data_IF_198537950851
#
_entry.id   IF_198537950851
#
_cell.length_a   1.000
_cell.length_b   1.000
_cell.length_c   1.000
_cell.angle_alpha   90.00
_cell.angle_beta   90.00
_cell.angle_gamma   90.00
#
_symmetry.space_group_name_H-M   'P 1'
#
loop_
_entity.id
_entity.type
_entity.pdbx_description
1 polymer ?
#
# COMPACT_ATOMS: atom_id res chain seq x y z
N UNK A 1 -41.97 -11.01 -95.08
CA UNK A 1 -41.19 -12.22 -93.92
C UNK A 1 -41.14 -13.41 -94.49
N UNK A 2 -39.65 -13.92 -94.76
CA UNK A 2 -39.54 -15.24 -95.31
C UNK A 2 -39.93 -15.72 -94.05
N UNK A 3 -40.08 -17.37 -93.63
CA UNK A 3 -40.19 -18.56 -93.23
C UNK A 3 -39.61 -18.50 -92.00
N UNK A 4 -38.14 -18.45 -92.31
CA UNK A 4 -37.37 -18.20 -91.72
C UNK A 4 -37.01 -17.75 -90.72
N UNK A 5 -37.49 -16.07 -91.08
CA UNK A 5 -37.68 -14.91 -90.12
C UNK A 5 -38.70 -15.25 -88.53
N UNK A 6 -39.62 -16.16 -89.14
CA UNK A 6 -40.80 -16.77 -88.34
C UNK A 6 -40.64 -17.97 -87.09
N UNK A 7 -39.53 -18.72 -88.10
CA UNK A 7 -38.93 -19.25 -87.06
C UNK A 7 -37.83 -19.16 -85.62
N UNK A 8 -37.25 -17.82 -86.40
CA UNK A 8 -36.15 -17.49 -85.51
C UNK A 8 -36.98 -16.49 -84.40
N UNK A 9 -37.63 -15.60 -84.83
CA UNK A 9 -38.68 -15.39 -83.87
C UNK A 9 -39.20 -15.70 -82.73
N UNK A 10 -39.98 -16.76 -83.10
CA UNK A 10 -40.53 -17.64 -81.99
C UNK A 10 -39.31 -18.46 -81.66
N UNK A 11 -38.14 -18.33 -82.26
CA UNK A 11 -36.91 -19.34 -80.97
C UNK A 11 -36.60 -18.48 -79.86
N UNK A 12 -36.63 -17.25 -80.15
CA UNK A 12 -36.10 -16.20 -79.40
C UNK A 12 -36.79 -15.53 -78.49
N UNK A 13 -38.10 -15.77 -78.38
CA UNK A 13 -39.69 -15.71 -77.92
C UNK A 13 -39.56 -17.20 -76.67
N UNK A 14 -39.25 -18.20 -77.21
CA UNK A 14 -39.51 -19.17 -76.51
C UNK A 14 -39.04 -19.66 -75.35
N UNK A 15 -37.34 -19.24 -75.87
CA UNK A 15 -35.82 -19.27 -74.93
C UNK A 15 -35.42 -18.05 -73.87
N UNK A 16 -36.27 -16.85 -74.13
CA UNK A 16 -35.87 -15.42 -73.99
C UNK A 16 -35.95 -15.43 -72.15
N UNK A 17 -36.75 -16.07 -71.38
CA UNK A 17 -36.64 -16.57 -70.05
C UNK A 17 -35.65 -17.79 -69.60
N UNK A 18 -34.71 -18.34 -70.11
CA UNK A 18 -34.09 -19.36 -69.69
C UNK A 18 -32.62 -19.07 -70.19
N UNK A 19 -32.64 -18.02 -71.05
CA UNK A 19 -31.35 -17.34 -71.59
C UNK A 19 -31.31 -16.35 -70.44
N UNK A 20 -32.42 -15.13 -70.12
CA UNK A 20 -32.34 -14.34 -69.29
C UNK A 20 -31.70 -15.19 -68.03
N UNK A 21 -32.55 -16.30 -67.30
CA UNK A 21 -32.29 -17.03 -66.45
C UNK A 21 -30.55 -17.02 -66.22
N UNK A 22 -30.14 -18.13 -67.40
CA UNK A 22 -28.53 -18.97 -67.71
C UNK A 22 -27.82 -17.26 -67.47
N UNK A 23 -28.06 -16.28 -68.21
CA UNK A 23 -27.06 -14.91 -67.58
C UNK A 23 -27.37 -14.72 -66.32
N UNK A 24 -28.17 -14.82 -65.68
CA UNK A 24 -28.25 -14.48 -64.22
C UNK A 24 -27.59 -15.15 -63.41
N UNK A 25 -27.56 -16.29 -63.97
CA UNK A 25 -26.39 -18.00 -63.11
C UNK A 25 -24.97 -17.37 -63.41
N UNK A 26 -24.78 -16.83 -64.36
CA UNK A 26 -23.60 -16.60 -64.87
C UNK A 26 -23.05 -15.48 -64.49
N UNK A 27 -23.60 -14.46 -64.11
CA UNK A 27 -23.51 -13.11 -63.17
C UNK A 27 -23.22 -13.79 -61.79
N UNK A 28 -24.31 -14.56 -61.21
CA UNK A 28 -23.84 -14.79 -60.05
C UNK A 28 -22.40 -15.43 -59.84
N UNK A 29 -22.63 -16.04 -60.74
CA UNK A 29 -20.88 -17.28 -60.83
C UNK A 29 -19.54 -16.35 -60.47
N UNK A 30 -19.70 -15.27 -61.74
CA UNK A 30 -18.80 -14.27 -61.74
C UNK A 30 -18.36 -13.54 -60.40
N UNK A 31 -19.79 -13.08 -59.97
CA UNK A 31 -19.64 -12.12 -58.60
C UNK A 31 -18.58 -12.80 -57.59
N UNK A 32 -19.50 -14.23 -57.63
CA UNK A 32 -18.96 -15.33 -56.11
C UNK A 32 -17.28 -15.38 -56.65
N UNK A 33 -16.77 -15.88 -57.88
CA UNK A 33 -15.59 -16.09 -58.17
C UNK A 33 -14.65 -14.97 -57.86
N UNK A 34 -15.24 -13.86 -58.13
CA UNK A 34 -14.74 -12.25 -57.82
C UNK A 34 -14.26 -12.43 -56.06
N UNK A 35 -15.26 -12.31 -55.63
CA UNK A 35 -15.52 -12.55 -53.93
C UNK A 35 -14.49 -13.61 -53.39
N UNK A 36 -14.54 -14.94 -54.43
CA UNK A 36 -13.33 -15.74 -53.28
C UNK A 36 -11.99 -15.43 -53.95
N UNK A 37 -11.85 -15.11 -55.36
CA UNK A 37 -10.00 -15.10 -55.18
C UNK A 37 -9.58 -13.43 -55.10
N UNK A 38 -10.22 -12.30 -54.42
CA UNK A 38 -9.84 -11.21 -54.32
C UNK A 38 -10.10 -11.27 -52.74
N UNK A 39 -8.57 -11.34 -51.71
CA UNK A 39 -8.39 -11.25 -50.56
C UNK A 39 -9.24 -9.90 -49.90
N UNK A 40 -9.71 -8.93 -50.64
CA UNK A 40 -10.31 -7.87 -49.83
C UNK A 40 -12.21 -8.17 -49.60
N UNK A 41 -12.27 -8.62 -50.56
CA UNK A 41 -13.74 -8.94 -50.69
C UNK A 41 -14.20 -10.31 -50.01
N UNK A 42 -13.23 -11.19 -49.87
CA UNK A 42 -13.48 -12.33 -48.98
C UNK A 42 -13.25 -12.06 -47.95
N UNK A 43 -12.30 -11.22 -47.69
CA UNK A 43 -12.10 -11.08 -46.21
C UNK A 43 -13.50 -9.72 -45.44
N UNK A 44 -13.72 -8.99 -46.21
CA UNK A 44 -15.10 -8.22 -45.44
C UNK A 44 -16.34 -8.99 -45.20
N UNK A 45 -16.22 -10.66 -45.85
CA UNK A 45 -17.13 -11.58 -45.63
C UNK A 45 -16.57 -12.63 -44.42
N UNK A 46 -15.32 -12.99 -44.21
CA UNK A 46 -14.93 -14.10 -43.41
C UNK A 46 -14.45 -13.45 -42.19
N UNK A 47 -13.68 -12.16 -42.12
CA UNK A 47 -12.98 -11.49 -40.75
C UNK A 47 -14.51 -11.16 -39.47
N UNK A 48 -15.54 -11.07 -40.28
CA UNK A 48 -16.64 -11.34 -39.01
C UNK A 48 -16.28 -12.42 -38.15
N UNK A 49 -16.92 -13.23 -39.33
CA UNK A 49 -16.93 -14.94 -38.73
C UNK A 49 -15.80 -15.26 -37.52
N UNK A 50 -14.43 -14.58 -37.88
CA UNK A 50 -13.06 -15.00 -37.55
C UNK A 50 -13.11 -14.12 -35.90
N UNK A 51 -14.09 -12.90 -36.10
CA UNK A 51 -13.53 -12.26 -35.18
C UNK A 51 -14.82 -12.34 -33.71
N UNK A 52 -15.76 -12.98 -34.03
CA UNK A 52 -16.70 -14.01 -33.44
C UNK A 52 -16.51 -14.85 -32.59
N UNK A 53 -15.33 -16.02 -33.99
CA UNK A 53 -15.20 -17.10 -33.27
C UNK A 53 -13.76 -16.92 -32.45
N UNK A 54 -13.05 -15.53 -32.43
CA UNK A 54 -11.94 -15.28 -31.55
C UNK A 54 -12.38 -14.61 -29.82
N UNK A 55 -13.64 -13.88 -30.35
CA UNK A 55 -14.87 -13.34 -29.05
C UNK A 55 -14.85 -14.72 -28.25
N UNK A 56 -15.71 -15.58 -29.09
CA UNK A 56 -15.88 -16.91 -28.58
C UNK A 56 -14.50 -17.94 -27.55
N UNK A 57 -13.50 -17.84 -28.44
CA UNK A 57 -12.75 -18.64 -27.54
C UNK A 57 -11.73 -17.80 -26.71
N UNK A 58 -11.93 -16.82 -26.67
CA UNK A 58 -11.21 -15.63 -25.71
C UNK A 58 -12.35 -15.98 -24.19
N UNK A 59 -13.82 -15.64 -24.34
CA UNK A 59 -14.47 -16.47 -23.12
C UNK A 59 -14.59 -18.04 -23.41
N UNK A 60 -13.87 -18.89 -23.74
CA UNK A 60 -13.93 -20.05 -23.24
C UNK A 60 -12.41 -20.44 -22.78
N UNK A 61 -11.29 -19.57 -22.96
CA UNK A 61 -9.82 -19.53 -22.48
C UNK A 61 -9.95 -19.89 -20.33
N UNK A 62 -10.90 -19.56 -20.30
CA UNK A 62 -10.43 -19.70 -18.87
C UNK A 62 -10.96 -21.35 -18.61
N UNK A 63 -12.29 -21.33 -19.29
CA UNK A 63 -12.49 -23.01 -19.11
C UNK A 63 -11.56 -23.89 -19.90
N UNK A 64 -10.94 -24.01 -20.65
CA UNK A 64 -10.57 -24.84 -21.30
C UNK A 64 -8.41 -24.91 -21.25
N UNK A 65 -8.13 -23.60 -21.37
CA UNK A 65 -6.82 -23.33 -20.70
C UNK A 65 -6.65 -23.36 -19.13
N UNK A 66 -7.22 -22.79 -18.51
CA UNK A 66 -7.55 -22.18 -16.93
C UNK A 66 -6.71 -23.73 -16.09
N UNK A 67 -7.34 -24.88 -16.41
CA UNK A 67 -6.59 -25.78 -15.66
C UNK A 67 -5.47 -26.81 -16.12
N UNK A 68 -4.77 -26.33 -17.46
CA UNK A 68 -3.67 -26.47 -18.17
C UNK A 68 -2.85 -25.36 -17.58
N UNK A 69 -2.82 -24.16 -17.69
CA UNK A 69 -2.16 -23.20 -16.81
C UNK A 69 -1.85 -23.09 -15.02
N UNK A 70 -2.74 -23.31 -14.92
CA UNK A 70 -2.95 -23.63 -13.53
C UNK A 70 -1.86 -24.82 -13.34
N UNK A 71 -2.18 -26.16 -13.63
CA UNK A 71 -1.37 -27.22 -13.69
C UNK A 71 0.31 -26.91 -13.82
N UNK A 72 0.68 -26.27 -14.75
CA UNK A 72 1.76 -25.85 -15.40
C UNK A 72 2.65 -25.05 -14.50
N UNK A 73 1.68 -23.67 -13.64
CA UNK A 73 1.93 -22.93 -12.88
C UNK A 73 2.35 -23.82 -11.01
N UNK A 74 1.63 -24.72 -10.95
CA UNK A 74 2.21 -25.43 -10.09
C UNK A 74 3.21 -26.61 -9.88
N UNK A 75 3.74 -26.80 -11.09
CA UNK A 75 4.32 -27.49 -11.55
C UNK A 75 5.40 -26.43 -11.63
N UNK A 76 5.57 -25.61 -12.10
CA UNK A 76 6.85 -24.32 -12.34
C UNK A 76 6.88 -24.24 -11.15
N UNK A 77 6.32 -23.99 -10.10
CA UNK A 77 6.40 -23.54 -8.74
C UNK A 77 6.95 -24.60 -7.43
N UNK A 78 6.92 -25.76 -8.43
CA UNK A 78 7.53 -27.33 -7.62
C UNK A 78 9.11 -27.26 -7.84
N UNK A 79 9.20 -27.21 -9.47
CA UNK A 79 10.07 -27.26 -9.81
C UNK A 79 11.81 -25.80 -9.67
N UNK A 80 11.08 -24.88 -9.59
CA UNK A 80 11.71 -23.73 -9.42
C UNK A 80 11.53 -23.25 -7.59
N UNK A 81 11.45 -23.67 -6.73
CA UNK A 81 11.77 -23.48 -5.43
C UNK A 81 12.32 -22.51 -4.86
N UNK A 82 13.65 -22.80 -5.15
CA UNK A 82 14.70 -21.34 -4.93
C UNK A 82 14.29 -19.82 -5.40
N UNK A 83 14.00 -19.68 -6.71
CA UNK A 83 13.46 -18.54 -7.28
C UNK A 83 12.51 -17.77 -6.84
N UNK A 84 11.40 -18.76 -6.78
CA UNK A 84 10.13 -18.52 -5.57
C UNK A 84 10.62 -18.10 -4.33
N UNK A 85 11.13 -18.90 -3.79
CA UNK A 85 11.63 -18.24 -2.00
C UNK A 85 12.70 -16.65 -1.83
N UNK A 86 13.18 -17.13 -3.59
CA UNK A 86 13.83 -15.68 -3.04
C UNK A 86 13.38 -14.39 -3.78
N UNK A 87 12.07 -14.42 -4.20
CA UNK A 87 11.51 -13.48 -4.46
C UNK A 87 10.14 -13.27 -3.52
N UNK A 88 9.73 -14.35 -2.66
CA UNK A 88 8.84 -13.95 -1.64
C UNK A 88 9.27 -13.82 -0.19
N UNK A 89 10.97 -14.12 0.18
CA UNK A 89 11.08 -13.84 1.50
C UNK A 89 11.39 -12.79 1.67
N UNK A 90 11.71 -11.41 1.17
CA UNK A 90 11.48 -10.29 2.16
C UNK A 90 9.73 -9.67 2.26
N UNK A 91 9.38 -10.25 1.06
CA UNK A 91 7.56 -9.98 2.07
C UNK A 91 7.21 -10.91 2.77
N UNK A 92 7.82 -11.95 3.02
CA UNK A 92 7.36 -13.05 4.15
C UNK A 92 8.24 -12.18 5.69
N UNK A 93 9.55 -12.16 5.36
CA UNK A 93 9.84 -11.30 6.19
C UNK A 93 9.50 -10.00 7.01
N UNK A 94 8.76 -9.25 6.04
CA UNK A 94 8.46 -7.64 6.88
C UNK A 94 6.64 -8.44 7.26
N UNK A 95 5.96 -9.65 6.29
CA UNK A 95 5.01 -10.05 7.06
C UNK A 95 5.19 -10.33 8.24
N UNK A 96 6.17 -10.90 8.87
CA UNK A 96 6.49 -11.95 9.58
C UNK A 96 6.86 -10.93 11.15
N UNK A 97 7.53 -9.53 10.64
CA UNK A 97 8.03 -8.65 11.63
C UNK A 97 6.97 -7.74 11.78
N UNK A 98 5.95 -7.34 11.24
CA UNK A 98 4.61 -6.78 11.37
C UNK A 98 4.04 -7.52 12.29
N UNK A 99 3.62 -9.48 11.89
CA UNK A 99 2.95 -9.90 12.52
C UNK A 99 3.18 -9.81 13.78
N UNK A 100 4.75 -10.50 14.31
CA UNK A 100 5.35 -9.97 15.78
C UNK A 100 5.11 -9.08 16.71
N UNK A 101 5.34 -7.61 15.73
CA UNK A 101 5.34 -6.47 16.14
C UNK A 101 3.56 -6.16 16.68
N UNK A 102 2.72 -6.93 16.12
CA UNK A 102 1.22 -6.59 16.60
C UNK A 102 1.01 -7.72 17.61
N UNK A 103 1.33 -8.62 17.41
CA UNK A 103 0.93 -9.91 18.49
C UNK A 103 1.98 -9.00 19.84
N UNK A 104 2.78 -8.67 20.10
CA UNK A 104 3.82 -7.79 21.43
C UNK A 104 2.92 -6.66 21.57
N UNK A 105 2.51 -5.60 20.64
CA UNK A 105 1.36 -4.85 20.83
C UNK A 105 -0.21 -5.16 21.81
N UNK A 106 -0.30 -6.36 21.22
CA UNK A 106 -1.84 -6.41 22.27
C UNK A 106 -1.09 -7.68 23.56
N UNK A 107 -0.12 -8.27 23.32
CA UNK A 107 0.66 -8.60 25.08
C UNK A 107 1.10 -7.40 25.96
N UNK A 108 1.15 -6.29 25.16
CA UNK A 108 1.83 -5.41 26.44
C UNK A 108 0.40 -5.07 26.81
N UNK A 109 -0.82 -4.78 25.48
CA UNK A 109 -2.30 -4.08 26.27
C UNK A 109 -2.43 -4.94 27.18
N UNK A 110 -2.53 -6.24 26.80
CA UNK A 110 -3.03 -7.17 27.96
C UNK A 110 -2.60 -7.12 29.69
N UNK A 111 -0.94 -6.90 29.16
CA UNK A 111 0.10 -6.99 30.45
C UNK A 111 -0.69 -5.45 31.07
N UNK A 112 -0.96 -4.40 30.36
CA UNK A 112 -1.11 -3.28 30.62
C UNK A 112 -2.18 -3.26 31.66
N UNK A 113 -3.17 -3.61 31.20
CA UNK A 113 -4.92 -3.62 31.75
C UNK A 113 -5.14 -4.18 33.03
N UNK A 114 -3.90 -5.53 33.39
CA UNK A 114 -3.61 -5.94 34.85
C UNK A 114 -2.45 -5.43 35.91
N UNK A 115 -1.44 -4.75 35.23
CA UNK A 115 -0.27 -4.09 36.11
C UNK A 115 -1.26 -2.75 36.67
N UNK A 116 -2.24 -2.39 36.27
CA UNK A 116 -3.15 -0.64 36.95
C UNK A 116 -3.40 -0.90 37.91
N UNK A 117 -3.03 -2.35 39.20
CA UNK A 117 -3.14 -1.86 40.16
C UNK A 117 -1.33 -2.16 41.26
N UNK A 118 -0.63 -2.81 40.68
CA UNK A 118 0.97 -2.93 40.97
C UNK A 118 2.17 -2.10 40.85
N UNK A 119 1.86 -0.85 39.97
CA UNK A 119 2.96 -0.32 39.84
C UNK A 119 2.25 1.50 40.00
N UNK A 120 1.97 2.03 41.02
CA UNK A 120 2.68 3.22 41.43
C UNK A 120 3.61 3.03 42.72
N UNK A 121 4.50 2.67 42.02
CA UNK A 121 6.29 2.46 42.35
C UNK A 121 7.13 3.54 41.71
N UNK A 122 6.79 4.79 41.83
CA UNK A 122 7.78 5.68 41.70
C UNK A 122 9.02 5.66 42.28
N UNK A 123 10.26 4.26 42.43
CA UNK A 123 10.86 3.65 42.89
C UNK A 123 11.43 2.69 42.62
N UNK A 124 10.70 2.00 41.92
CA UNK A 124 10.99 -0.07 41.74
C UNK A 124 12.58 0.52 41.30
N UNK A 125 13.02 0.83 40.14
CA UNK A 125 14.22 1.31 38.82
C UNK A 125 15.41 1.66 39.52
N UNK A 126 15.39 2.33 41.12
CA UNK A 126 17.16 2.88 41.55
C UNK A 126 17.55 1.48 41.86
N UNK A 127 18.16 0.60 41.13
CA UNK A 127 19.51 -0.30 40.66
C UNK A 127 19.55 -1.54 41.42
N UNK A 128 19.87 -2.46 41.42
CA UNK A 128 20.27 -4.01 41.68
C UNK A 128 19.47 -4.22 43.02
N UNK A 129 19.12 -5.75 42.59
CA UNK A 129 19.04 -6.81 43.49
C UNK A 129 17.98 -7.84 43.18
N UNK A 130 17.68 -8.16 41.97
CA UNK A 130 17.08 -9.30 41.20
C UNK A 130 17.67 -10.39 40.49
N UNK A 131 18.88 -10.96 41.18
CA UNK A 131 19.69 -11.92 40.05
C UNK A 131 18.41 -13.48 41.15
N UNK A 132 17.14 -13.02 41.40
CA UNK A 132 16.74 -13.84 42.63
C UNK A 132 15.09 -14.26 42.01
N UNK A 133 15.01 -13.96 40.50
CA UNK A 133 13.79 -14.74 40.08
C UNK A 133 14.36 -14.82 38.48
N UNK A 134 13.81 -16.23 38.03
CA UNK A 134 14.68 -17.09 37.06
C UNK A 134 14.01 -16.35 35.60
N UNK A 135 14.36 -15.76 34.96
CA UNK A 135 14.11 -14.86 33.50
C UNK A 135 15.07 -15.68 33.05
N UNK A 136 15.07 -16.35 32.41
CA UNK A 136 15.76 -16.98 31.18
C UNK A 136 16.44 -15.72 29.78
N UNK A 137 17.82 -15.69 29.83
CA UNK A 137 18.70 -14.90 28.98
C UNK A 137 17.92 -14.58 27.61
N UNK A 138 17.11 -15.57 27.33
CA UNK A 138 16.30 -15.45 25.82
C UNK A 138 15.38 -14.46 26.28
N UNK A 139 14.27 -14.79 27.74
CA UNK A 139 13.41 -13.73 27.64
C UNK A 139 13.20 -12.23 27.87
N UNK A 140 14.75 -12.03 28.02
CA UNK A 140 15.65 -10.66 28.41
C UNK A 140 15.88 -10.39 27.17
N UNK A 141 16.43 -11.07 26.20
CA UNK A 141 16.66 -11.17 24.89
C UNK A 141 15.51 -10.43 23.98
N UNK A 142 14.96 -10.99 24.04
CA UNK A 142 13.37 -10.72 23.65
C UNK A 142 12.44 -9.69 24.15
N UNK A 143 12.80 -8.94 25.40
CA UNK A 143 12.03 -7.89 25.83
C UNK A 143 12.68 -6.95 25.27
N UNK A 144 14.21 -7.29 24.98
CA UNK A 144 14.66 -5.88 24.72
C UNK A 144 14.85 -5.62 23.21
N UNK A 145 14.49 -6.28 22.31
CA UNK A 145 13.56 -6.65 20.91
C UNK A 145 12.54 -5.76 20.55
N UNK A 146 11.21 -5.87 21.25
CA UNK A 146 10.10 -4.94 21.38
C UNK A 146 9.96 -3.65 22.06
N UNK A 147 11.12 -3.47 23.05
CA UNK A 147 11.10 -2.11 24.15
C UNK A 147 10.68 -1.30 22.66
N UNK A 148 9.40 -0.15 23.38
CA UNK A 148 9.57 0.67 22.66
C UNK A 148 11.11 1.85 22.74
N UNK A 149 11.38 2.47 21.74
CA UNK A 149 12.94 3.56 21.39
C UNK A 149 12.27 4.73 21.00
N UNK A 150 12.65 5.91 21.16
CA UNK A 150 12.92 7.33 20.64
C UNK A 150 14.13 6.99 19.80
N UNK A 151 13.48 7.05 18.34
CA UNK A 151 14.61 7.37 17.29
C UNK A 151 14.76 8.53 17.11
N UNK A 152 13.67 9.84 16.52
CA UNK A 152 13.43 11.36 16.93
C UNK A 152 12.47 11.46 17.15
N UNK A 153 12.63 13.03 18.20
CA UNK A 153 11.54 13.68 18.50
C UNK A 153 12.14 15.35 16.79
N UNK A 154 10.19 15.63 16.82
CA UNK A 154 10.25 16.71 16.34
C UNK A 154 9.29 17.69 16.58
N UNK A 155 9.74 19.49 16.96
CA UNK A 155 8.78 20.24 17.31
C UNK A 155 8.06 20.92 16.41
N UNK A 156 7.41 21.43 15.79
CA UNK A 156 6.98 21.64 14.65
C UNK A 156 6.29 23.20 14.57
N UNK A 157 5.95 24.12 14.08
CA UNK A 157 5.45 25.19 14.48
C UNK A 157 4.03 24.59 13.43
N UNK A 158 2.46 24.94 14.56
CA UNK A 158 1.48 24.21 13.70
C UNK A 158 0.96 24.76 12.52
N UNK A 159 1.00 26.06 12.17
CA UNK A 159 0.43 27.04 10.99
C UNK A 159 1.25 27.14 10.04
N UNK A 160 2.46 27.03 10.08
CA UNK A 160 3.37 27.08 9.12
C UNK A 160 4.20 25.80 8.61
N UNK A 161 3.91 24.89 9.14
CA UNK A 161 5.00 23.29 9.35
C UNK A 161 6.46 23.86 9.61
N UNK A 162 6.72 24.80 9.86
CA UNK A 162 8.21 24.99 9.77
C UNK A 162 9.11 24.42 11.39
N UNK A 163 9.97 23.21 11.01
CA UNK A 163 10.60 22.88 12.13
C UNK A 163 11.29 24.07 12.75
N UNK A 164 10.88 23.71 14.14
CA UNK A 164 11.47 24.62 15.20
C UNK A 164 12.53 23.93 16.10
N UNK A 165 12.62 22.55 15.97
CA UNK A 165 14.15 21.40 16.37
C UNK A 165 13.45 20.18 16.38
N UNK A 166 14.50 19.66 15.99
CA UNK A 166 14.45 17.98 16.67
C UNK A 166 15.71 17.54 17.53
N UNK A 167 15.38 16.51 17.96
CA UNK A 167 15.91 15.48 18.98
C UNK A 167 16.34 14.04 18.62
N UNK A 168 17.74 13.49 18.28
CA UNK A 168 18.08 12.30 18.26
C UNK A 168 18.42 11.88 19.45
N UNK A 169 17.93 10.43 20.02
CA UNK A 169 19.05 9.66 20.89
C UNK A 169 20.28 9.12 20.75
N UNK A 170 19.91 8.69 19.08
CA UNK A 170 21.27 7.64 18.45
C UNK A 170 22.19 8.00 17.78
N UNK A 171 22.09 9.25 17.02
CA UNK A 171 23.30 9.63 16.31
C UNK A 171 22.07 11.06 15.71
N UNK A 172 22.83 11.87 15.25
CA UNK A 172 22.49 12.42 14.06
C UNK A 172 22.89 12.48 12.68
N UNK A 173 21.91 12.69 11.88
CA UNK A 173 21.75 11.92 10.49
C UNK A 173 20.93 10.59 9.86
N UNK A 174 20.59 10.31 11.07
CA UNK A 174 19.67 8.97 10.19
C UNK A 174 18.27 9.36 9.46
N UNK A 175 17.66 10.42 9.68
CA UNK A 175 16.68 10.81 9.23
C UNK A 175 16.84 12.18 8.57
N UNK A 176 16.01 12.91 6.91
CA UNK A 176 16.28 13.80 6.31
C UNK A 176 15.02 14.69 7.49
N UNK A 177 15.75 15.66 8.26
CA UNK A 177 14.74 16.90 8.82
C UNK A 177 13.93 17.46 8.23
N UNK A 178 13.94 18.29 7.49
CA UNK A 178 13.38 19.19 6.88
C UNK A 178 12.37 18.22 6.03
N UNK A 179 12.20 17.15 5.06
CA UNK A 179 11.34 16.62 4.69
C UNK A 179 10.56 15.87 5.62
N UNK A 180 10.89 15.07 7.01
CA UNK A 180 9.87 14.82 7.68
C UNK A 180 9.19 15.93 8.22
N UNK A 181 9.81 17.10 8.62
CA UNK A 181 8.84 18.20 8.93
C UNK A 181 7.63 18.84 7.55
N UNK A 182 8.30 18.62 6.47
CA UNK A 182 7.66 18.91 5.46
C UNK A 182 6.19 18.23 5.24
N UNK A 183 6.47 16.34 5.17
CA UNK A 183 5.53 14.97 5.16
C UNK A 183 4.42 15.78 6.57
N UNK A 184 4.86 15.71 7.54
CA UNK A 184 4.24 15.57 8.62
C UNK A 184 3.30 16.33 8.67
N UNK A 185 4.00 17.71 8.22
CA UNK A 185 2.42 18.84 7.85
C UNK A 185 1.99 18.42 7.00
N UNK A 186 2.43 18.59 5.49
CA UNK A 186 0.89 18.17 4.74
C UNK A 186 0.34 16.29 4.75
N UNK A 187 0.43 15.74 5.78
CA UNK A 187 -0.43 14.71 6.01
C UNK A 187 -1.29 15.87 7.11
N UNK A 188 -1.11 15.96 8.09
CA UNK A 188 -1.93 16.99 8.87
C UNK A 188 -2.46 17.52 8.37
N UNK A 189 -2.45 18.77 7.31
CA UNK A 189 -3.02 19.29 6.74
C UNK A 189 -3.83 18.89 5.66
N UNK A 190 -3.59 17.42 5.29
CA UNK A 190 -4.35 16.83 4.36
C UNK A 190 -5.87 16.09 5.20
N UNK A 191 -5.75 15.48 6.14
CA UNK A 191 -6.20 14.49 7.07
C UNK A 191 -6.92 15.73 8.00
N UNK A 192 -6.36 16.93 8.10
CA UNK A 192 -7.69 18.02 8.68
C UNK A 192 -9.08 18.86 7.68
N UNK A 193 -8.10 18.92 6.26
CA UNK A 193 -9.01 19.53 5.36
C UNK A 193 -10.09 18.73 4.76
N UNK A 194 -9.62 17.29 4.82
CA UNK A 194 -10.88 15.86 4.39
C UNK A 194 -11.83 16.19 5.09
N UNK A 195 -11.34 15.76 6.53
CA UNK A 195 -12.65 15.67 7.97
C UNK A 195 -13.35 16.77 8.12
N UNK A 196 -14.13 17.34 7.37
CA UNK A 196 -15.17 18.76 7.99
C UNK A 196 -15.60 18.54 9.66
N UNK A 197 -15.06 17.88 10.67
CA UNK A 197 -16.00 17.40 11.67
C UNK A 197 -14.68 18.48 12.50
N UNK A 198 -14.69 20.06 13.27
CA UNK A 198 -14.10 20.64 13.81
C UNK A 198 -13.81 20.00 15.00
N UNK A 199 -12.29 19.94 15.40
CA UNK A 199 -11.86 19.94 16.35
C UNK A 199 -11.11 18.43 16.94
N UNK A 200 -10.79 17.37 15.74
CA UNK A 200 -9.94 16.29 15.33
C UNK A 200 -8.84 16.62 14.77
N UNK A 201 -7.84 16.51 15.76
CA UNK A 201 -6.16 16.60 15.61
C UNK A 201 -5.72 15.16 15.02
N UNK A 202 -5.15 15.32 14.32
CA UNK A 202 -4.26 13.95 13.82
C UNK A 202 -2.98 13.50 15.41
N UNK A 203 -3.40 12.38 15.67
CA UNK A 203 -2.56 11.88 16.87
C UNK A 203 -1.64 11.32 16.89
N UNK A 204 -1.67 10.12 15.66
CA UNK A 204 -1.01 8.59 15.20
C UNK A 204 -1.07 8.69 13.86
N UNK A 205 0.77 8.35 13.44
CA UNK A 205 0.60 7.54 12.25
C UNK A 205 1.30 5.97 12.40
N UNK A 206 1.08 5.44 11.75
CA UNK A 206 1.90 3.44 12.02
C UNK A 206 2.30 3.66 10.38
N UNK A 207 3.76 3.50 10.41
CA UNK A 207 4.33 3.04 9.46
C UNK A 207 5.33 1.51 9.57
N UNK A 208 5.18 0.70 9.02
CA UNK A 208 6.00 -0.49 9.29
C UNK A 208 6.36 -0.85 10.69
N UNK A 209 7.09 -0.90 11.10
CA UNK A 209 7.98 -1.07 12.39
C UNK A 209 8.03 0.18 13.32
N UNK A 210 7.72 1.60 12.53
CA UNK A 210 7.53 2.65 13.55
C UNK A 210 5.97 3.13 13.77
N UNK A 211 6.11 4.15 14.85
CA UNK A 211 5.18 4.77 14.94
C UNK A 211 5.16 6.12 15.19
N UNK A 212 4.96 7.19 14.71
CA UNK A 212 5.13 8.72 14.76
C UNK A 212 3.67 8.98 16.12
N UNK A 213 4.02 9.30 16.71
CA UNK A 213 2.96 9.64 17.80
C UNK A 213 3.34 11.24 18.20
N UNK A 214 2.38 12.20 17.48
CA UNK A 214 1.70 13.60 17.69
C UNK A 214 1.16 14.19 18.79
N UNK A 215 1.62 14.75 19.46
CA UNK A 215 0.89 15.77 20.48
C UNK A 215 1.16 16.99 20.40
N UNK A 216 -0.10 17.17 20.33
CA UNK A 216 -0.80 18.97 19.58
C UNK A 216 -0.78 19.94 20.67
N UNK A 217 -0.01 20.76 20.78
CA UNK A 217 -0.32 22.17 21.59
C UNK A 217 -0.37 23.27 20.88
N UNK A 218 -0.99 24.65 21.81
CA UNK A 218 -1.31 25.50 20.85
C UNK A 218 -1.25 26.55 20.16
N UNK A 219 0.55 26.24 20.08
CA UNK A 219 1.42 27.40 18.63
C UNK A 219 2.07 26.18 18.02
N UNK A 220 2.34 24.82 18.51
CA UNK A 220 3.22 23.75 18.21
C UNK A 220 2.79 22.73 18.38
N UNK A 221 3.32 21.34 17.12
CA UNK A 221 3.34 20.36 17.90
C UNK A 221 4.50 19.45 18.19
N UNK A 222 4.71 18.21 19.00
CA UNK A 222 5.13 17.58 19.14
C UNK A 222 5.59 16.05 18.21
N UNK A 223 6.06 16.08 17.73
CA UNK A 223 5.99 14.72 16.71
C UNK A 223 6.91 13.46 17.16
N UNK A 224 7.14 12.35 18.19
CA UNK A 224 8.00 11.59 18.70
C UNK A 224 7.72 10.56 17.61
N UNK A 225 8.81 9.35 16.96
CA UNK A 225 9.04 8.73 16.43
C UNK A 225 9.47 7.12 16.91
N UNK A 226 9.03 6.72 17.29
CA UNK A 226 8.92 5.84 18.14
C UNK A 226 9.47 3.82 17.44
N UNK A 227 10.48 3.50 17.61
CA UNK A 227 10.41 2.23 17.17
C UNK A 227 9.95 1.14 18.38
N UNK A 228 9.67 -0.40 17.45
CA UNK A 228 8.94 -1.38 18.37
C UNK A 228 7.55 -1.43 18.87
N UNK A 229 7.55 -1.85 20.44
CA UNK A 229 6.08 -1.88 20.36
C UNK A 229 5.56 -0.70 21.09
N UNK A 230 4.36 0.18 20.41
CA UNK A 230 3.94 1.27 20.70
C UNK A 230 2.71 0.66 21.63
N UNK A 231 2.69 0.43 22.58
CA UNK A 231 1.07 -0.01 23.78
C UNK A 231 0.76 1.70 24.33
N UNK A 232 -0.84 1.26 24.94
CA UNK A 232 -1.33 1.76 25.66
C UNK A 232 -0.63 2.56 27.05
N UNK A 233 -0.31 1.78 27.37
CA UNK A 233 0.72 1.93 28.79
C UNK A 233 1.73 3.24 28.20
N UNK A 234 2.67 2.70 27.26
CA UNK A 234 3.50 3.82 26.67
C UNK A 234 3.24 5.47 26.46
N UNK A 235 2.08 4.95 25.32
CA UNK A 235 1.28 6.16 25.21
C UNK A 235 1.06 7.26 26.54
N UNK A 236 0.58 6.24 27.55
CA UNK A 236 -0.04 7.50 28.60
C UNK A 236 1.41 7.98 29.03
N UNK A 237 2.48 7.11 29.40
CA UNK A 237 3.54 7.84 29.72
C UNK A 237 4.48 8.83 29.14
N UNK A 238 3.99 8.68 27.82
CA UNK A 238 5.04 9.49 26.64
C UNK A 238 4.53 10.88 26.54
N UNK A 239 2.98 10.59 26.53
CA UNK A 239 2.21 11.82 26.71
C UNK A 239 2.25 13.14 27.87
N UNK A 240 2.27 11.60 28.96
CA UNK A 240 2.62 12.80 30.11
C UNK A 240 4.09 13.33 30.31
N UNK A 241 5.06 12.79 29.81
CA UNK A 241 6.26 13.01 29.72
C UNK A 241 6.48 14.82 28.52
N UNK A 242 5.55 14.32 27.20
CA UNK A 242 5.92 15.64 26.57
C UNK A 242 4.73 16.80 27.23
N UNK A 243 3.92 16.68 28.16
CA UNK A 243 3.00 17.33 28.53
C UNK A 243 3.85 17.63 29.83
N UNK A 244 4.57 17.38 30.73
CA UNK A 244 5.37 18.08 31.25
C UNK A 244 6.85 18.74 31.12
N UNK A 245 7.19 17.91 29.96
CA UNK A 245 8.04 18.60 29.25
C UNK A 245 7.67 20.20 28.84
N UNK A 246 6.50 20.20 28.13
CA UNK A 246 6.07 21.46 27.63
C UNK A 246 6.13 22.64 28.65
N UNK A 247 5.26 22.03 29.90
CA UNK A 247 4.91 22.94 31.12
C UNK A 247 6.15 23.57 31.94
N UNK A 248 6.86 22.83 31.57
CA UNK A 248 8.19 23.18 32.72
C UNK A 248 9.66 23.68 31.86
N UNK A 249 9.59 23.52 30.54
CA UNK A 249 10.66 23.78 29.88
C UNK A 249 10.20 24.16 28.37
N UNK A 250 9.10 24.87 27.70
CA UNK A 250 8.80 25.39 26.70
C UNK A 250 8.32 26.90 27.35
N UNK A 251 9.04 28.23 26.92
CA UNK A 251 8.40 29.06 27.20
C UNK A 251 8.21 29.91 25.47
N UNK A 252 7.36 31.03 25.38
CA UNK A 252 7.09 31.43 24.07
C UNK A 252 8.55 31.97 23.78
N UNK A 253 9.30 31.99 24.02
CA UNK A 253 10.88 32.65 24.17
C UNK A 253 11.78 31.64 23.79
N UNK A 254 11.43 30.49 23.97
CA UNK A 254 12.21 29.42 23.96
C UNK A 254 11.84 28.80 22.42
N UNK A 255 10.42 28.57 21.97
CA UNK A 255 10.22 28.48 20.32
C UNK A 255 11.31 29.64 19.48
N UNK A 256 11.45 30.68 19.82
CA UNK A 256 12.21 31.35 18.77
C UNK A 256 13.61 30.91 18.73
N UNK A 257 14.26 29.81 19.79
CA UNK A 257 15.55 29.82 19.95
C UNK A 257 16.25 28.28 19.50
N UNK A 258 16.32 27.75 18.21
CA UNK A 258 15.89 26.50 18.30
C UNK A 258 17.75 25.60 19.12
N UNK A 259 18.02 26.15 19.04
CA UNK A 259 19.67 25.91 19.65
C UNK A 259 19.32 25.28 21.72
N UNK A 260 18.95 26.43 22.00
CA UNK A 260 18.66 26.14 23.27
C UNK A 260 17.40 25.46 23.31
N UNK A 261 16.03 25.30 22.84
CA UNK A 261 15.17 24.28 22.87
C UNK A 261 15.95 22.71 22.74
N UNK A 262 16.68 23.02 21.68
CA UNK A 262 17.45 21.31 21.82
C UNK A 262 17.93 20.88 22.05
N UNK A 263 18.87 21.47 23.46
CA UNK A 263 19.52 21.34 24.31
C UNK A 263 18.66 20.95 25.56
N UNK A 264 17.43 21.38 26.01
CA UNK A 264 16.72 21.14 26.86
C UNK A 264 15.50 19.85 26.68
N UNK A 265 15.47 19.46 25.31
CA UNK A 265 15.21 18.36 24.41
C UNK A 265 15.82 17.24 25.33
N UNK A 266 17.40 17.40 24.85
CA UNK A 266 18.04 16.48 25.27
C UNK A 266 18.61 16.24 26.55
N UNK A 267 18.50 17.01 27.09
CA UNK A 267 18.76 16.80 28.98
C UNK A 267 17.41 16.43 29.24
N UNK A 268 16.34 16.53 28.86
CA UNK A 268 14.91 15.29 29.27
C UNK A 268 14.64 14.21 28.98
N UNK A 269 15.17 14.09 27.63
CA UNK A 269 14.99 12.76 27.10
C UNK A 269 15.95 12.05 26.58
N UNK A 270 17.33 12.38 27.62
CA UNK A 270 18.48 11.62 27.67
C UNK A 270 18.70 10.45 28.29
N UNK A 271 17.71 10.01 29.30
CA UNK A 271 17.91 9.25 30.27
C UNK A 271 16.75 8.54 29.09
N UNK A 272 16.71 6.84 28.84
CA UNK A 272 15.79 6.65 27.52
C UNK A 272 14.16 6.79 28.56
N UNK A 273 13.17 7.26 27.33
CA UNK A 273 11.90 7.04 27.31
C UNK A 273 11.00 5.78 27.85
N UNK A 274 11.10 5.99 29.60
CA UNK A 274 10.23 4.51 30.16
C UNK A 274 9.65 4.44 28.99
#
# INVERSE_FOLDING_TARGET
>A
MEEQDKLKLLKELLLTEEKEFADSIAQKVEELNKIVHQKQELSYKVDPIIDDKLEEFVEEIPKTLGPTITQTLKEEIKNSQDAVVEALFPIIGKMIKKYIAHEMRLLSENISRQTKKAFSFKNWFRRTKARAQGVSEGDLALSDYAKPRLIQMFVVEKHSGILITDYSPMSEGTIDKEMVAGMLTAIKSFVEDAFEGGDQNLELIEYELYTIHIQNFYSYYIAAVISGAYSMMFKEVLEDQLLEFAQRHISNRDLENSALFTKKLKKYFADDIV
#
